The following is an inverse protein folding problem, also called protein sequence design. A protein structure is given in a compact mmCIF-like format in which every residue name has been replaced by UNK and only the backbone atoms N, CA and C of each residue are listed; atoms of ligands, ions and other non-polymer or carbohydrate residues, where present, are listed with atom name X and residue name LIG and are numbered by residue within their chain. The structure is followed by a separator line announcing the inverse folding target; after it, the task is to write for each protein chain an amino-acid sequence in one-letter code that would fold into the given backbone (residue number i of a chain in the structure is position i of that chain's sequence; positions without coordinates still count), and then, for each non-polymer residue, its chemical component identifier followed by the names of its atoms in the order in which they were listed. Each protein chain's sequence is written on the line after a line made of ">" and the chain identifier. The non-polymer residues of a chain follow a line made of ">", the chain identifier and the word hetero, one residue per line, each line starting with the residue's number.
data_IF_711016612908
#
_entry.id   IF_711016612908
#
_cell.length_a   1.000
_cell.length_b   1.000
_cell.length_c   1.000
_cell.angle_alpha   90.00
_cell.angle_beta   90.00
_cell.angle_gamma   90.00
#
_symmetry.space_group_name_H-M   'P 1'
#
loop_
_entity.id
_entity.type
_entity.pdbx_description
1 polymer ?
#
# COMPACT_ATOMS: atom_id res chain seq x y z
N UNK A 1 -8.52 -4.16 6.30
CA UNK A 1 -8.09 -2.61 5.87
C UNK A 1 -9.02 -1.93 6.10
N UNK A 2 -10.42 -2.02 5.74
CA UNK A 2 -11.63 -1.11 5.81
C UNK A 2 -11.16 -0.71 7.33
N UNK A 3 -12.01 -2.04 8.20
CA UNK A 3 -11.85 -1.90 9.50
C UNK A 3 -10.66 -1.32 10.68
N UNK A 4 -9.27 -1.54 9.70
CA UNK A 4 -8.29 -0.79 10.83
C UNK A 4 -8.44 0.66 10.26
N UNK A 5 -9.18 0.93 9.41
CA UNK A 5 -9.04 2.47 9.11
C UNK A 5 -10.38 3.00 9.68
N UNK A 6 -11.37 2.37 10.56
CA UNK A 6 -12.23 2.94 10.71
C UNK A 6 -12.07 2.92 12.38
N UNK A 7 -11.29 1.83 13.35
CA UNK A 7 -10.62 1.73 13.88
C UNK A 7 -9.73 2.90 14.64
N UNK A 8 -8.92 3.11 13.40
CA UNK A 8 -7.83 4.61 13.93
C UNK A 8 -8.13 5.66 13.46
N UNK A 9 -9.62 5.96 12.46
CA UNK A 9 -10.28 7.36 12.63
C UNK A 9 -10.99 7.40 13.98
N UNK A 10 -11.82 6.53 14.71
CA UNK A 10 -12.55 6.62 16.06
C UNK A 10 -11.34 6.75 17.13
N UNK A 11 -10.31 6.30 16.55
CA UNK A 11 -9.43 5.91 17.94
C UNK A 11 -7.63 6.89 17.49
N UNK A 12 -7.71 7.80 17.75
CA UNK A 12 -6.12 8.54 17.66
C UNK A 12 -5.22 7.41 18.12
N UNK A 13 -5.32 6.83 19.46
CA UNK A 13 -4.46 6.11 20.08
C UNK A 13 -4.31 4.64 19.44
N UNK A 14 -5.00 4.20 18.34
CA UNK A 14 -4.84 3.01 17.31
C UNK A 14 -3.83 3.68 16.16
N UNK A 15 -3.70 4.55 16.02
CA UNK A 15 -3.05 4.79 14.53
C UNK A 15 -1.04 4.51 14.77
N UNK A 16 -1.07 3.49 13.59
CA UNK A 16 0.06 3.25 13.68
C UNK A 16 0.83 3.21 11.91
N UNK A 17 1.94 3.27 12.22
CA UNK A 17 2.99 3.30 10.88
C UNK A 17 3.83 2.60 11.17
N UNK A 18 4.14 1.64 10.08
CA UNK A 18 5.09 0.70 10.29
C UNK A 18 6.72 1.46 10.60
N UNK A 19 6.98 2.48 9.44
CA UNK A 19 8.04 3.25 9.37
C UNK A 19 7.65 4.81 9.22
N UNK A 20 7.98 5.66 10.20
CA UNK A 20 7.77 7.40 10.51
C UNK A 20 7.53 7.94 9.12
N UNK A 21 7.98 7.81 8.24
CA UNK A 21 8.31 7.82 6.72
C UNK A 21 6.62 8.42 6.19
N UNK A 22 5.95 6.45 6.85
CA UNK A 22 4.54 6.40 6.54
C UNK A 22 3.83 7.42 6.67
N UNK A 23 4.21 8.48 7.88
CA UNK A 23 3.26 9.27 8.15
C UNK A 23 3.03 10.76 7.16
N UNK A 24 4.23 11.03 6.19
CA UNK A 24 3.62 12.10 5.52
C UNK A 24 2.81 11.61 4.33
N UNK A 25 3.09 10.50 3.94
CA UNK A 25 2.34 9.93 2.90
C UNK A 25 0.79 9.18 3.24
N UNK A 26 0.77 8.86 4.00
CA UNK A 26 -0.25 8.13 4.70
C UNK A 26 -0.99 8.45 5.85
N UNK A 27 -0.79 10.09 6.31
CA UNK A 27 -1.25 10.57 7.71
C UNK A 27 -3.33 10.72 7.38
N UNK A 28 -3.53 10.65 6.09
CA UNK A 28 -4.84 11.04 5.78
C UNK A 28 -5.56 9.97 6.16
N UNK A 29 -4.63 8.38 5.94
CA UNK A 29 -5.64 7.23 5.90
C UNK A 29 -5.32 6.55 6.88
N UNK A 30 -4.25 7.53 8.21
CA UNK A 30 -3.64 6.86 9.70
C UNK A 30 -2.61 5.45 9.37
N UNK A 31 -2.12 5.19 8.12
CA UNK A 31 -1.01 4.62 7.93
C UNK A 31 -1.78 3.33 7.16
N UNK A 32 -2.80 3.32 7.00
CA UNK A 32 -3.71 2.47 5.88
C UNK A 32 -3.79 2.69 4.49
N UNK A 33 -3.58 1.98 3.81
CA UNK A 33 -3.67 1.62 2.24
C UNK A 33 -5.18 1.69 1.42
N UNK A 34 -5.67 3.15 1.17
CA UNK A 34 -7.16 2.66 0.55
C UNK A 34 -6.86 3.18 -0.94
N UNK A 35 -6.45 3.77 -1.54
CA UNK A 35 -5.90 4.16 -2.85
C UNK A 35 -4.77 3.61 -3.69
N UNK A 36 -4.68 3.51 -4.65
CA UNK A 36 -4.09 2.88 -5.68
C UNK A 36 -2.99 3.46 -5.63
N UNK A 37 -2.60 5.12 -5.62
CA UNK A 37 -1.92 6.25 -5.20
C UNK A 37 -0.91 5.36 -4.28
N UNK A 38 -1.67 5.36 -3.00
CA UNK A 38 -1.06 4.84 -1.99
C UNK A 38 0.02 4.02 -1.85
N UNK A 39 0.03 2.51 -2.99
CA UNK A 39 0.64 1.59 -2.94
C UNK A 39 1.85 2.25 -4.08
N UNK A 40 1.61 3.09 -4.77
CA UNK A 40 2.89 3.53 -5.20
C UNK A 40 3.57 4.94 -4.69
N UNK A 41 3.09 5.36 -3.53
CA UNK A 41 3.62 6.33 -2.49
C UNK A 41 4.27 5.39 -1.83
N UNK A 42 4.01 4.14 -1.08
CA UNK A 42 4.59 3.28 -0.22
C UNK A 42 6.13 2.67 -1.30
N UNK A 43 5.59 2.37 -2.14
CA UNK A 43 6.94 1.61 -3.09
C UNK A 43 7.71 2.67 -3.14
N UNK A 44 7.34 3.82 -3.71
CA UNK A 44 8.36 4.96 -4.02
C UNK A 44 9.31 5.38 -2.56
N UNK A 45 8.40 6.09 -1.77
CA UNK A 45 8.92 6.36 -0.36
C UNK A 45 9.79 5.62 0.32
N UNK A 46 8.84 4.74 0.46
CA UNK A 46 9.20 3.73 1.95
C UNK A 46 10.30 2.56 1.42
N UNK A 47 9.61 1.91 0.14
CA UNK A 47 10.47 0.77 -0.43
C UNK A 47 11.56 1.53 -1.33
N UNK A 48 11.53 2.67 -1.41
CA UNK A 48 13.06 2.97 -2.59
C UNK A 48 12.77 3.00 -3.83
N UNK A 49 11.86 1.71 -4.40
CA UNK A 49 11.43 2.16 -6.26
C UNK A 49 11.43 3.21 -6.69
N UNK A 50 11.71 3.63 -7.82
CA UNK A 50 11.70 4.41 -8.87
C UNK A 50 10.10 4.45 -9.03
N UNK A 51 9.19 5.63 -9.88
CA UNK A 51 8.38 5.79 -9.89
C UNK A 51 7.49 4.83 -10.69
N UNK A 52 8.52 4.78 -12.09
CA UNK A 52 8.14 3.72 -12.97
C UNK A 52 7.84 1.87 -12.34
N UNK A 53 8.53 1.79 -11.54
CA UNK A 53 8.61 0.51 -10.70
C UNK A 53 7.73 0.47 -9.83
N UNK A 54 6.96 1.63 -8.81
CA UNK A 54 6.07 1.42 -7.94
C UNK A 54 4.73 1.33 -8.80
N UNK A 55 4.68 1.90 -9.99
CA UNK A 55 3.89 1.90 -10.60
C UNK A 55 3.53 0.58 -11.25
N UNK A 56 4.42 0.07 -11.82
CA UNK A 56 4.69 -1.55 -12.08
C UNK A 56 4.33 -2.35 -11.40
N UNK A 57 4.57 -2.02 -10.25
CA UNK A 57 4.21 -2.70 -8.84
C UNK A 57 2.78 -2.83 -8.58
N UNK A 58 2.47 -1.97 -8.60
CA UNK A 58 0.77 -1.69 -8.56
C UNK A 58 -0.17 -2.17 -10.14
N UNK A 59 0.44 -2.33 -10.98
CA UNK A 59 -0.05 -3.22 -12.18
C UNK A 59 0.11 -4.85 -11.73
N UNK A 60 1.15 -4.95 -11.31
CA UNK A 60 1.22 -6.49 -11.23
C UNK A 60 0.11 -6.83 -10.28
N UNK A 61 0.01 -6.20 -9.07
CA UNK A 61 -0.72 -6.27 -8.08
C UNK A 61 -2.39 -6.40 -8.22
N UNK A 62 -2.61 -5.37 -9.13
CA UNK A 62 -4.14 -5.55 -9.94
C UNK A 62 -4.64 -6.74 -10.85
N UNK A 63 -3.67 -7.87 -10.84
CA UNK A 63 -4.00 -8.95 -11.51
C UNK A 63 -3.86 -8.38 -13.10
N UNK A 64 -3.32 -7.45 -13.79
CA UNK A 64 -3.48 -6.78 -14.75
C UNK A 64 -1.80 -7.57 -15.51
N UNK A 65 -1.04 -7.56 -15.00
CA UNK A 65 0.19 -8.62 -15.35
C UNK A 65 -0.16 -10.16 -15.05
N UNK A 66 0.40 -10.49 -16.49
CA UNK A 66 0.30 -12.00 -16.18
C UNK A 66 1.25 -12.97 -16.42
N UNK A 67 2.30 -12.40 -16.13
CA UNK A 67 3.74 -12.88 -16.18
C UNK A 67 4.58 -13.39 -14.81
N UNK A 68 4.32 -14.31 -14.38
CA UNK A 68 5.27 -14.44 -13.35
C UNK A 68 6.60 -14.21 -13.22
N UNK A 69 7.56 -14.41 -14.14
CA UNK A 69 8.41 -13.65 -14.11
C UNK A 69 8.62 -12.50 -13.57
N UNK A 70 7.90 -11.48 -14.12
CA UNK A 70 8.02 -10.23 -13.88
C UNK A 70 7.63 -9.95 -12.40
N UNK A 71 6.63 -10.44 -12.20
CA UNK A 71 5.81 -10.60 -10.88
C UNK A 71 7.37 -11.22 -9.09
N UNK A 72 8.39 -11.95 -9.95
CA UNK A 72 9.45 -12.20 -9.35
C UNK A 72 10.12 -11.30 -9.02
N UNK A 73 10.66 -10.68 -10.24
CA UNK A 73 11.55 -9.41 -10.68
C UNK A 73 11.30 -8.01 -9.77
N UNK A 74 10.01 -8.12 -9.82
CA UNK A 74 9.28 -6.96 -9.07
C UNK A 74 9.61 -7.13 -7.73
N UNK A 75 9.23 -8.44 -7.28
CA UNK A 75 9.08 -8.72 -5.94
C UNK A 75 10.52 -8.63 -4.97
N UNK A 76 11.95 -9.26 -5.87
CA UNK A 76 13.07 -9.18 -5.81
C UNK A 76 13.90 -7.58 -5.74
N UNK A 77 13.72 -6.67 -6.22
CA UNK A 77 13.61 -5.12 -6.42
C UNK A 77 12.94 -4.92 -5.35
N UNK A 78 11.57 -4.93 -4.96
CA UNK A 78 11.21 -4.47 -3.73
C UNK A 78 11.69 -4.62 -2.43
N UNK A 79 12.26 -6.04 -2.16
CA UNK A 79 13.31 -6.03 -1.13
C UNK A 79 14.78 -5.50 -1.19
N UNK A 80 14.97 -5.66 -2.04
CA UNK A 80 16.37 -5.14 -2.36
C UNK A 80 16.57 -3.16 -2.11
N UNK A 81 15.49 -3.12 -2.86
CA UNK A 81 15.33 -0.98 -2.55
C UNK A 81 15.29 -0.91 -1.48
N UNK A 82 14.13 -1.48 -0.51
CA UNK A 82 13.71 -1.60 0.53
C UNK A 82 14.64 -1.45 1.75
N UNK A 83 15.86 -2.45 1.63
CA UNK A 83 16.45 -2.75 2.36
C UNK A 83 17.70 -1.53 2.09
N UNK A 84 18.31 -1.40 0.68
CA UNK A 84 18.91 0.29 0.67
C UNK A 84 18.00 1.24 0.95
N UNK A 85 16.74 1.33 1.23
CA UNK A 85 16.59 2.38 1.44
C UNK A 85 15.67 3.05 3.34
N UNK A 86 17.14 1.97 3.71
CA UNK A 86 16.85 1.63 5.44
C UNK A 86 15.87 0.66 6.10
N UNK A 87 15.15 0.05 5.43
CA UNK A 87 13.99 -0.84 6.02
C UNK A 87 14.91 -2.31 6.38
N UNK A 88 14.31 -2.45 7.97
CA UNK A 88 14.73 -3.95 7.88
C UNK A 88 14.14 -5.24 7.53
N UNK A 89 14.55 -6.64 7.52
CA UNK A 89 13.67 -7.28 6.95
C UNK A 89 12.23 -7.46 7.31
N UNK A 90 12.04 -7.57 8.61
CA UNK A 90 11.24 -7.46 8.92
C UNK A 90 10.22 -6.16 8.55
N UNK A 91 10.24 -5.44 8.38
CA UNK A 91 9.70 -4.07 7.98
C UNK A 91 9.57 -4.04 6.30
N UNK A 92 10.86 -4.48 5.73
CA UNK A 92 10.33 -5.24 4.06
C UNK A 92 9.29 -5.67 3.76
N UNK A 93 9.39 -6.71 4.70
CA UNK A 93 8.24 -8.32 4.82
C UNK A 93 7.00 -8.08 5.30
N UNK A 94 6.59 -6.99 6.12
CA UNK A 94 5.39 -6.41 6.60
C UNK A 94 4.70 -5.38 5.31
N UNK A 95 5.37 -4.71 4.80
CA UNK A 95 5.40 -3.72 4.10
C UNK A 95 4.68 -4.15 2.63
N UNK A 96 5.50 -5.12 2.52
CA UNK A 96 5.58 -6.40 1.08
C UNK A 96 3.81 -6.81 1.87
N UNK A 97 3.39 -7.42 2.62
CA UNK A 97 2.15 -8.06 3.18
C UNK A 97 1.43 -6.75 3.33
N UNK A 98 1.39 -6.04 3.61
CA UNK A 98 0.32 -5.18 3.20
C UNK A 98 0.07 -4.42 2.12
N UNK A 99 1.21 -4.47 1.20
CA UNK A 99 1.02 -3.93 -0.21
C UNK A 99 -0.41 -5.13 -0.91
N UNK A 100 0.38 -6.21 -0.50
CA UNK A 100 -0.67 -7.65 -0.87
C UNK A 100 -1.96 -7.57 -0.31
N UNK A 101 -1.93 -7.57 0.66
CA UNK A 101 -3.26 -7.70 1.32
C UNK A 101 -4.51 -6.22 0.61
N UNK A 102 -3.96 -5.21 0.03
CA UNK A 102 -4.43 -4.28 -0.87
C UNK A 102 -5.01 -5.20 -2.34
N UNK A 103 -3.67 -5.56 -2.82
CA UNK A 103 -3.76 -6.53 -3.84
C UNK A 103 -5.04 -7.34 -4.25
N UNK A 104 -5.22 -8.24 -3.06
CA UNK A 104 -6.58 -8.97 -3.12
C UNK A 104 -7.88 -8.04 -3.07
N UNK A 105 -7.50 -7.10 -1.95
CA UNK A 105 -9.41 -5.85 -1.77
C UNK A 105 -9.63 -5.54 -3.27
N UNK A 106 -8.08 -4.78 -3.89
CA UNK A 106 -8.38 -4.33 -5.38
C UNK A 106 -8.83 -5.14 -6.42
N UNK A 107 -9.34 -6.47 -6.27
CA UNK A 107 -9.71 -7.25 -7.25
C UNK A 107 -11.36 -7.05 -7.54
N UNK A 108 -12.16 -6.79 -6.46
CA UNK A 108 -13.28 -5.86 -6.44
C UNK A 108 -13.72 -5.28 -7.07
N UNK A 109 -13.30 -4.75 -8.19
CA UNK A 109 -12.55 -3.35 -9.11
C UNK A 109 -14.28 -2.88 -9.32
N UNK A 110 -15.25 -3.17 -9.64
CA UNK A 110 -16.66 -2.60 -10.29
C UNK A 110 -17.21 -1.69 -9.19
N UNK A 111 -17.40 -2.20 -7.95
CA UNK A 111 -18.50 -1.07 -7.51
C UNK A 111 -17.85 -0.02 -6.32
N UNK A 112 -16.31 -0.30 -5.75
CA UNK A 112 -15.82 0.08 -4.72
C UNK A 112 -15.44 1.22 -4.90
N UNK A 113 -14.81 2.06 -6.29
CA UNK A 113 -14.45 3.24 -6.28
C UNK A 113 -15.25 4.57 -5.97
N UNK A 114 -16.83 4.59 -6.31
CA UNK A 114 -18.01 5.27 -5.95
C UNK A 114 -18.39 4.97 -4.72
N UNK A 115 -18.15 3.88 -4.28
CA UNK A 115 -19.34 3.61 -2.91
C UNK A 115 -18.21 4.34 -1.55
N UNK A 116 -16.90 3.68 -1.74
CA UNK A 116 -15.90 4.16 -0.60
C UNK A 116 -16.04 5.76 -0.67
N UNK A 117 -16.00 6.81 -1.89
CA UNK A 117 -15.77 7.71 -2.09
C UNK A 117 -17.27 8.43 -1.40
N UNK A 118 -18.11 7.96 -1.62
CA UNK A 118 -19.47 8.11 -0.70
C UNK A 118 -19.70 7.64 0.21
N UNK A 119 -19.09 6.48 1.22
CA UNK A 119 -19.06 6.05 2.32
C UNK A 119 -18.42 7.61 3.49
N UNK A 120 -16.86 7.46 2.85
CA UNK A 120 -16.25 8.04 3.41
C UNK A 120 -17.09 9.69 3.57
N UNK A 121 -17.77 10.60 2.44
CA UNK A 121 -18.27 11.63 2.56
C UNK A 121 -19.37 11.20 3.92
N UNK A 122 -20.09 10.43 3.66
CA UNK A 122 -21.01 10.09 5.10
C UNK A 122 -20.76 10.07 6.03
N UNK A 123 -19.48 9.37 6.45
CA UNK A 123 -18.52 9.73 7.83
C UNK A 123 -17.80 10.43 8.14
N UNK A 124 -17.65 11.22 7.50
CA UNK A 124 -16.80 12.90 7.64
C UNK A 124 -17.97 13.96 7.69
#
# INVERSE_FOLDING_TARGET
>A
MMQEFIARHKDPLKRKYLVPAMEKHLSETYGVMIYQEDVIKVAHHIAGLTLEEADLLRRAMSGKMRSHKAMEQITHKFFISSKNNGLTDEQAKELWRQIESFAGYSFVKHIVHHLLSFLFKLLS
#
